data_IF_462282545441
#
_entry.id   IF_462282545441
#
_cell.length_a   1.000
_cell.length_b   1.000
_cell.length_c   1.000
_cell.angle_alpha   90.00
_cell.angle_beta   90.00
_cell.angle_gamma   90.00
#
_symmetry.space_group_name_H-M   'P 1'
#
loop_
_entity.id
_entity.type
_entity.pdbx_description
1 polymer ?
#
# COMPACT_ATOMS: atom_id res chain seq x y z
N UNK A 1 26.73 -78.90 21.81
CA UNK A 1 27.72 -77.21 21.10
C UNK A 1 27.66 -77.32 19.95
N UNK A 2 26.30 -77.82 18.74
CA UNK A 2 26.09 -78.06 17.52
C UNK A 2 25.46 -77.27 17.10
N UNK A 3 24.06 -76.83 18.07
CA UNK A 3 22.80 -76.88 17.98
C UNK A 3 22.57 -75.31 17.41
N UNK A 4 23.23 -74.63 18.38
CA UNK A 4 23.12 -73.17 19.03
C UNK A 4 24.09 -72.10 18.14
N UNK A 5 24.77 -72.70 17.42
CA UNK A 5 25.72 -72.53 15.78
C UNK A 5 24.66 -72.13 14.74
N UNK A 6 23.94 -73.19 14.50
CA UNK A 6 23.27 -73.51 13.47
C UNK A 6 21.74 -72.88 13.73
N UNK A 7 21.44 -72.08 14.79
CA UNK A 7 20.42 -71.49 15.14
C UNK A 7 20.51 -69.83 14.87
N UNK A 8 21.93 -69.24 15.01
CA UNK A 8 22.50 -68.21 15.09
C UNK A 8 22.65 -67.45 13.53
N UNK A 9 22.82 -68.71 12.86
CA UNK A 9 23.28 -68.50 10.94
C UNK A 9 22.00 -68.25 10.08
N UNK A 10 20.99 -69.22 11.06
CA UNK A 10 19.54 -69.05 10.41
C UNK A 10 18.82 -67.94 10.58
N UNK A 11 19.02 -67.20 12.07
CA UNK A 11 18.51 -66.00 12.21
C UNK A 11 19.26 -65.02 11.82
N UNK A 12 20.87 -64.61 11.52
CA UNK A 12 21.72 -63.61 10.86
C UNK A 12 21.39 -63.82 9.29
N UNK A 13 21.26 -64.94 8.53
CA UNK A 13 20.69 -64.48 7.04
C UNK A 13 19.42 -64.45 7.26
N UNK A 14 18.38 -64.77 7.87
CA UNK A 14 16.69 -64.50 7.87
C UNK A 14 17.10 -62.84 8.21
N UNK A 15 17.60 -62.62 8.86
CA UNK A 15 18.07 -60.85 9.53
C UNK A 15 18.29 -60.28 8.00
N UNK A 16 19.35 -60.67 7.43
CA UNK A 16 20.21 -60.26 6.64
C UNK A 16 19.47 -60.16 5.04
N UNK A 17 18.29 -61.15 5.05
CA UNK A 17 17.32 -61.15 4.07
C UNK A 17 16.21 -59.96 4.17
N UNK A 18 15.76 -60.26 5.29
CA UNK A 18 14.61 -58.78 5.65
C UNK A 18 15.36 -57.51 5.56
N UNK A 19 16.18 -57.29 6.34
CA UNK A 19 16.92 -55.89 5.81
C UNK A 19 17.57 -55.48 3.97
N UNK A 20 17.75 -56.82 3.56
CA UNK A 20 18.05 -56.50 2.58
C UNK A 20 16.54 -56.47 1.69
N UNK A 21 15.60 -57.23 2.05
CA UNK A 21 13.88 -56.85 1.64
C UNK A 21 13.46 -55.57 1.91
N UNK A 22 13.85 -55.06 2.86
CA UNK A 22 13.93 -53.45 3.67
C UNK A 22 14.34 -52.41 3.49
N UNK A 23 16.10 -52.72 2.81
CA UNK A 23 15.96 -51.73 2.41
C UNK A 23 15.72 -50.93 0.77
N UNK A 24 15.50 -50.28 0.82
CA UNK A 24 14.52 -49.34 -0.10
C UNK A 24 15.71 -50.15 -1.76
N UNK A 25 15.12 -50.18 -2.44
CA UNK A 25 15.80 -50.42 -4.24
C UNK A 25 16.56 -49.34 -4.41
N UNK A 26 17.69 -49.72 -5.17
CA UNK A 26 18.14 -48.55 -5.36
C UNK A 26 17.39 -47.28 -6.29
N UNK A 27 16.39 -47.73 -6.78
CA UNK A 27 14.91 -47.37 -7.42
C UNK A 27 14.49 -45.85 -6.22
N UNK A 28 13.81 -47.15 -5.36
CA UNK A 28 13.11 -46.18 -4.38
C UNK A 28 13.92 -45.35 -3.78
N UNK A 29 15.25 -45.43 -3.63
CA UNK A 29 15.92 -44.61 -2.61
C UNK A 29 16.65 -43.13 -3.36
N UNK A 30 16.60 -43.66 -4.74
CA UNK A 30 16.71 -42.38 -5.72
C UNK A 30 15.55 -41.46 -5.46
N UNK A 31 14.15 -42.27 -5.48
CA UNK A 31 12.96 -41.99 -5.69
C UNK A 31 12.91 -40.69 -4.28
N UNK A 32 13.70 -41.21 -3.07
CA UNK A 32 13.39 -40.73 -1.95
C UNK A 32 14.47 -39.40 -2.03
N UNK A 33 15.74 -39.68 -2.54
CA UNK A 33 16.55 -38.63 -2.39
C UNK A 33 15.93 -37.40 -3.37
N UNK A 34 15.21 -37.48 -4.60
CA UNK A 34 14.94 -36.62 -5.10
C UNK A 34 13.70 -35.43 -4.74
N UNK A 35 12.51 -36.91 -3.41
CA UNK A 35 11.76 -35.81 -2.92
C UNK A 35 12.22 -35.12 -1.54
N UNK A 36 13.22 -35.83 -0.47
CA UNK A 36 13.94 -34.78 0.21
C UNK A 36 14.77 -33.87 -0.54
N UNK A 37 14.58 -33.25 -1.73
CA UNK A 37 15.61 -32.56 -2.16
C UNK A 37 16.71 -32.65 -2.56
N UNK A 38 17.48 -33.37 -1.89
CA UNK A 38 19.34 -33.93 -1.45
C UNK A 38 19.11 -34.38 -3.16
N UNK A 39 19.87 -33.62 -4.42
CA UNK A 39 19.65 -33.21 -5.52
C UNK A 39 21.15 -33.93 -6.12
N UNK A 40 22.06 -33.70 -5.59
CA UNK A 40 23.74 -33.57 -5.68
C UNK A 40 23.83 -35.50 -4.96
N UNK A 41 23.44 -35.90 -4.44
CA UNK A 41 23.37 -37.21 -4.05
C UNK A 41 22.07 -38.14 -5.00
N UNK A 42 21.36 -37.88 -4.94
CA UNK A 42 20.45 -38.60 -6.39
C UNK A 42 21.26 -38.28 -7.49
N UNK A 43 21.99 -37.36 -8.06
CA UNK A 43 22.64 -37.52 -9.11
C UNK A 43 23.62 -38.09 -9.57
N UNK A 44 24.66 -38.17 -8.02
CA UNK A 44 25.86 -38.70 -8.20
C UNK A 44 25.40 -40.60 -8.31
N UNK A 45 24.62 -41.00 -7.65
CA UNK A 45 23.79 -42.41 -7.43
C UNK A 45 23.09 -42.56 -8.96
N UNK A 46 22.44 -41.29 -9.90
CA UNK A 46 21.86 -41.82 -11.09
C UNK A 46 23.21 -41.73 -12.18
N UNK A 47 24.22 -40.94 -11.78
CA UNK A 47 25.15 -41.20 -13.20
C UNK A 47 25.89 -42.49 -12.79
N UNK A 48 25.91 -43.19 -11.93
CA UNK A 48 26.23 -44.21 -10.99
C UNK A 48 25.55 -45.36 -12.42
N UNK A 49 24.00 -44.97 -11.90
CA UNK A 49 23.34 -46.28 -12.71
C UNK A 49 23.29 -46.50 -14.08
N UNK A 50 23.37 -44.88 -15.06
CA UNK A 50 23.44 -44.44 -16.42
C UNK A 50 25.40 -45.17 -16.34
N UNK A 51 25.96 -45.22 -15.81
CA UNK A 51 27.47 -45.95 -16.64
C UNK A 51 27.54 -47.14 -16.59
N UNK A 52 26.76 -47.87 -15.49
CA UNK A 52 26.33 -49.27 -15.65
C UNK A 52 24.96 -49.82 -16.66
N UNK A 53 24.24 -48.81 -17.13
CA UNK A 53 23.10 -49.11 -18.28
C UNK A 53 22.92 -47.53 -18.88
N UNK A 54 23.97 -47.28 -19.55
CA UNK A 54 23.30 -45.80 -20.70
C UNK A 54 22.04 -46.36 -21.24
N UNK A 55 21.40 -47.20 -21.20
CA UNK A 55 19.57 -47.40 -21.95
C UNK A 55 18.80 -47.30 -21.27
N UNK A 56 19.18 -46.88 -19.36
CA UNK A 56 18.17 -46.54 -18.24
C UNK A 56 17.71 -45.17 -18.75
N UNK A 57 16.45 -45.32 -19.76
CA UNK A 57 15.91 -43.82 -19.80
C UNK A 57 15.07 -43.31 -18.47
N UNK A 58 14.80 -44.27 -17.97
CA UNK A 58 14.09 -43.71 -16.11
C UNK A 58 15.16 -43.01 -15.48
N UNK A 59 16.67 -43.29 -15.36
CA UNK A 59 17.48 -42.86 -14.40
C UNK A 59 17.99 -41.64 -15.44
N UNK A 60 17.59 -41.59 -16.53
CA UNK A 60 18.27 -40.49 -17.64
C UNK A 60 17.25 -39.08 -17.68
N UNK A 61 16.01 -39.92 -16.88
CA UNK A 61 14.75 -38.77 -16.15
C UNK A 61 15.05 -38.05 -15.05
N UNK A 62 15.12 -39.25 -14.42
CA UNK A 62 15.62 -38.63 -12.81
C UNK A 62 17.06 -38.20 -12.44
N UNK A 63 18.15 -38.11 -13.50
CA UNK A 63 19.23 -37.22 -13.63
C UNK A 63 18.90 -36.13 -14.00
N UNK A 64 17.86 -35.94 -15.37
CA UNK A 64 17.86 -34.02 -15.40
C UNK A 64 17.00 -33.46 -14.73
N UNK A 65 15.57 -34.48 -13.47
CA UNK A 65 15.23 -33.84 -12.18
C UNK A 65 16.53 -33.10 -11.45
N UNK A 66 17.41 -34.18 -11.17
CA UNK A 66 18.50 -33.61 -10.33
C UNK A 66 19.61 -33.22 -10.58
N UNK A 67 19.30 -32.56 -12.14
CA UNK A 67 20.55 -31.41 -12.50
C UNK A 67 19.23 -30.35 -12.08
N UNK A 68 18.36 -30.53 -12.73
CA UNK A 68 17.27 -29.05 -12.96
C UNK A 68 17.25 -28.67 -11.20
N UNK A 69 17.07 -28.81 -10.38
CA UNK A 69 17.29 -29.02 -9.00
C UNK A 69 18.60 -28.33 -8.48
N UNK A 70 19.95 -28.49 -9.09
CA UNK A 70 20.82 -28.37 -8.50
C UNK A 70 21.26 -26.94 -9.22
N UNK A 71 20.35 -26.39 -10.19
CA UNK A 71 21.00 -25.02 -11.11
C UNK A 71 21.39 -25.77 -12.25
N UNK A 72 22.12 -26.86 -12.14
CA UNK A 72 22.73 -26.99 -13.82
C UNK A 72 21.62 -27.17 -15.25
N UNK A 73 20.92 -26.40 -15.29
CA UNK A 73 20.09 -26.22 -16.70
C UNK A 73 20.09 -26.53 -17.91
N UNK A 74 21.51 -26.16 -18.35
CA UNK A 74 21.84 -26.84 -19.40
C UNK A 74 22.12 -28.72 -19.27
N UNK A 75 22.84 -28.89 -18.32
CA UNK A 75 22.45 -30.14 -18.69
C UNK A 75 21.05 -31.24 -18.21
N UNK A 76 20.44 -30.41 -17.67
CA UNK A 76 18.86 -30.95 -16.92
C UNK A 76 18.51 -31.05 -18.83
N UNK A 77 18.54 -30.05 -19.38
CA UNK A 77 17.37 -29.77 -20.50
C UNK A 77 18.31 -30.63 -21.64
N UNK A 78 19.63 -30.89 -21.90
CA UNK A 78 19.83 -32.26 -23.11
C UNK A 78 19.44 -33.66 -22.42
N UNK A 79 19.82 -33.95 -21.09
CA UNK A 79 19.08 -35.28 -20.57
C UNK A 79 17.08 -35.15 -21.31
N UNK A 80 16.38 -34.36 -20.80
CA UNK A 80 15.32 -34.14 -21.19
C UNK A 80 15.19 -34.31 -22.50
N UNK A 81 15.84 -33.33 -23.41
CA UNK A 81 15.55 -33.50 -24.98
C UNK A 81 16.10 -35.21 -25.10
N UNK A 82 16.87 -35.61 -24.64
CA UNK A 82 17.58 -37.19 -25.06
C UNK A 82 15.83 -38.05 -24.62
N UNK A 83 15.47 -37.82 -23.45
CA UNK A 83 14.44 -38.70 -22.84
C UNK A 83 13.53 -38.77 -23.56
N UNK A 84 12.68 -37.32 -24.21
CA UNK A 84 11.97 -37.04 -25.00
C UNK A 84 11.69 -37.55 -26.12
N UNK A 85 12.74 -37.74 -27.06
CA UNK A 85 12.96 -38.25 -28.46
C UNK A 85 12.08 -39.41 -28.18
N UNK A 86 12.88 -39.98 -27.19
CA UNK A 86 12.23 -41.17 -27.17
C UNK A 86 10.45 -42.19 -26.60
N UNK A 87 10.18 -40.85 -25.71
CA UNK A 87 9.07 -40.69 -25.28
C UNK A 87 8.39 -39.35 -25.25
N UNK A 88 7.92 -39.43 -26.47
CA UNK A 88 7.38 -38.09 -27.25
C UNK A 88 6.36 -37.42 -26.40
N UNK A 89 5.35 -38.68 -25.74
CA UNK A 89 4.11 -38.46 -25.26
C UNK A 89 4.41 -38.41 -23.68
N UNK A 90 5.43 -38.19 -23.57
CA UNK A 90 5.38 -37.66 -21.62
C UNK A 90 5.06 -36.19 -21.58
N UNK A 91 3.85 -35.96 -21.11
CA UNK A 91 3.77 -34.67 -20.19
C UNK A 91 4.84 -33.79 -19.78
N UNK A 92 4.79 -34.82 -18.43
CA UNK A 92 4.99 -34.28 -17.54
C UNK A 92 6.92 -34.26 -17.74
N UNK A 93 7.33 -35.09 -18.22
CA UNK A 93 8.79 -35.10 -18.43
C UNK A 93 8.67 -33.59 -19.25
N UNK A 94 7.68 -33.04 -20.58
CA UNK A 94 7.76 -31.99 -21.35
C UNK A 94 7.43 -30.48 -20.28
N UNK A 95 6.68 -30.49 -19.54
CA UNK A 95 6.28 -29.72 -18.39
C UNK A 95 7.91 -29.59 -17.51
N UNK A 96 8.65 -30.71 -16.98
CA UNK A 96 9.84 -30.35 -16.33
C UNK A 96 10.71 -29.92 -17.43
N UNK A 97 11.09 -30.30 -18.18
CA UNK A 97 11.80 -29.61 -19.75
C UNK A 97 11.68 -27.63 -19.80
N UNK A 98 10.02 -27.59 -19.74
CA UNK A 98 9.46 -26.23 -20.19
C UNK A 98 10.41 -25.14 -19.28
N UNK A 99 9.93 -25.66 -17.79
CA UNK A 99 10.50 -24.66 -16.60
C UNK A 99 12.05 -24.60 -17.05
N UNK A 100 12.73 -25.79 -16.95
CA UNK A 100 13.98 -25.57 -16.95
C UNK A 100 14.47 -24.64 -18.30
N UNK A 101 13.66 -24.85 -19.48
CA UNK A 101 14.02 -23.61 -20.60
C UNK A 101 13.85 -22.26 -19.81
N UNK A 102 12.72 -21.94 -19.46
CA UNK A 102 12.56 -20.58 -18.32
C UNK A 102 13.32 -20.23 -18.06
N UNK A 103 13.91 -21.22 -16.81
CA UNK A 103 15.01 -21.06 -16.40
C UNK A 103 16.57 -20.01 -16.94
N UNK A 104 16.53 -21.35 -18.33
CA UNK A 104 17.74 -20.43 -18.77
C UNK A 104 17.47 -19.88 -20.13
N UNK A 105 16.36 -18.61 -19.93
CA UNK A 105 15.92 -17.96 -20.59
C UNK A 105 15.66 -18.42 -22.25
N UNK A 106 15.45 -19.41 -22.33
CA UNK A 106 15.09 -20.10 -23.91
C UNK A 106 13.59 -19.80 -24.34
N UNK A 107 12.92 -18.44 -24.18
CA UNK A 107 11.73 -18.29 -24.13
C UNK A 107 11.07 -18.91 -25.18
N UNK A 108 11.28 -19.04 -26.63
CA UNK A 108 10.84 -19.67 -27.60
C UNK A 108 10.30 -21.27 -27.39
N UNK A 109 11.79 -21.69 -27.07
CA UNK A 109 11.85 -23.56 -26.93
C UNK A 109 11.01 -23.55 -25.62
N UNK A 110 10.91 -22.62 -24.29
CA UNK A 110 9.68 -22.74 -23.76
C UNK A 110 8.75 -22.81 -23.87
N UNK A 111 7.76 -22.05 -24.66
CA UNK A 111 7.21 -21.52 -25.09
C UNK A 111 6.49 -22.81 -26.33
N UNK A 112 7.36 -23.76 -27.18
CA UNK A 112 6.90 -24.50 -27.89
C UNK A 112 6.48 -25.59 -26.92
N UNK A 113 7.24 -26.12 -26.29
CA UNK A 113 7.15 -26.91 -25.02
C UNK A 113 6.00 -27.21 -24.27
N UNK A 114 6.03 -26.07 -23.86
CA UNK A 114 4.24 -25.18 -23.06
C UNK A 114 3.12 -25.91 -24.20
N UNK A 115 3.16 -25.50 -24.90
CA UNK A 115 2.64 -25.10 -26.19
C UNK A 115 1.79 -26.80 -26.23
N UNK A 116 2.66 -27.16 -26.55
CA UNK A 116 2.55 -28.96 -26.84
C UNK A 116 1.85 -29.56 -25.44
N UNK A 117 2.02 -29.04 -24.23
CA UNK A 117 1.84 -29.60 -23.28
C UNK A 117 0.43 -29.06 -23.06
N UNK A 118 -0.01 -27.73 -23.35
CA UNK A 118 -1.38 -27.58 -23.30
C UNK A 118 -2.42 -28.19 -24.07
N UNK A 119 -1.67 -28.30 -25.68
CA UNK A 119 -2.43 -29.29 -26.90
C UNK A 119 -2.74 -30.52 -26.33
N UNK A 120 -1.77 -30.95 -25.50
CA UNK A 120 -1.99 -32.60 -25.20
C UNK A 120 -3.19 -32.87 -23.68
N UNK A 121 -2.72 -32.00 -22.66
CA UNK A 121 -4.01 -31.90 -21.65
C UNK A 121 -4.43 -30.52 -21.42
N UNK A 122 -5.17 -29.96 -21.91
CA UNK A 122 -5.84 -28.50 -21.51
C UNK A 122 -6.05 -28.54 -20.32
N UNK A 123 -5.73 -27.68 -18.80
CA UNK A 123 -6.25 -27.07 -17.96
C UNK A 123 -5.99 -25.73 -17.91
N UNK A 124 -6.86 -25.28 -16.46
CA UNK A 124 -6.81 -23.61 -16.52
C UNK A 124 -5.32 -22.93 -16.50
N UNK A 125 -4.81 -23.87 -15.34
CA UNK A 125 -3.07 -23.84 -14.79
C UNK A 125 -2.38 -23.71 -15.95
N UNK A 126 -2.12 -24.39 -17.03
CA UNK A 126 -1.51 -25.11 -17.72
C UNK A 126 -1.65 -23.89 -19.36
N UNK A 127 -3.02 -23.44 -19.16
CA UNK A 127 -3.29 -22.09 -20.29
C UNK A 127 -2.94 -21.08 -19.51
N UNK A 128 -3.31 -20.76 -18.42
CA UNK A 128 -2.37 -19.92 -17.67
C UNK A 128 -1.19 -19.75 -17.81
N UNK A 129 -0.34 -20.80 -17.70
CA UNK A 129 1.45 -20.45 -17.24
C UNK A 129 1.50 -20.11 -19.02
N UNK A 130 1.27 -20.60 -20.48
CA UNK A 130 1.29 -20.53 -21.51
C UNK A 130 0.34 -18.95 -21.76
N UNK A 131 -0.13 -18.58 -21.59
CA UNK A 131 -0.55 -17.00 -21.93
C UNK A 131 0.39 -16.20 -21.09
N UNK A 132 0.73 -16.47 -19.94
CA UNK A 132 1.83 -15.79 -19.26
C UNK A 132 3.23 -15.74 -19.96
N UNK A 133 3.73 -16.77 -20.62
CA UNK A 133 5.23 -17.03 -21.25
C UNK A 133 4.66 -16.52 -22.63
N UNK A 134 3.77 -16.58 -23.48
CA UNK A 134 3.11 -15.37 -24.43
C UNK A 134 3.38 -13.89 -24.02
N UNK A 135 2.75 -13.46 -22.71
CA UNK A 135 3.29 -11.95 -22.77
C UNK A 135 4.33 -11.63 -22.71
N UNK A 136 4.97 -12.92 -21.62
CA UNK A 136 6.41 -12.22 -21.35
C UNK A 136 7.46 -12.00 -22.62
N UNK A 137 6.93 -12.57 -23.45
CA UNK A 137 7.61 -13.02 -24.78
C UNK A 137 7.19 -11.67 -25.73
N UNK A 138 5.93 -10.84 -25.12
CA UNK A 138 5.48 -10.12 -26.02
C UNK A 138 4.75 -10.57 -27.49
N UNK A 139 4.23 -11.65 -27.23
CA UNK A 139 3.12 -12.28 -28.72
C UNK A 139 1.74 -12.18 -28.24
N UNK A 140 1.54 -11.26 -27.97
CA UNK A 140 -0.06 -10.46 -27.85
C UNK A 140 -1.07 -11.34 -28.90
N UNK A 141 -0.74 -11.56 -29.90
CA UNK A 141 -2.06 -12.22 -31.03
C UNK A 141 -1.88 -13.76 -30.71
N UNK A 142 -1.14 -14.30 -29.75
CA UNK A 142 -0.71 -16.02 -29.61
C UNK A 142 -1.62 -16.09 -28.12
N UNK A 143 -1.46 -14.81 -26.96
CA UNK A 143 -2.25 -14.98 -26.24
C UNK A 143 -3.17 -14.88 -26.53
N UNK A 144 -4.08 -14.18 -27.20
CA UNK A 144 -5.76 -13.62 -27.23
C UNK A 144 -5.98 -15.21 -27.80
N UNK A 145 -5.33 -15.74 -28.55
CA UNK A 145 -6.00 -16.66 -29.91
C UNK A 145 -6.14 -18.01 -28.38
N UNK A 146 -4.99 -18.22 -27.77
CA UNK A 146 -4.74 -18.94 -26.65
C UNK A 146 -5.97 -19.17 -25.82
N UNK A 147 -6.14 -17.95 -25.44
CA UNK A 147 -7.19 -17.57 -23.97
C UNK A 147 -8.58 -17.78 -24.70
N UNK A 148 -8.45 -17.32 -26.06
CA UNK A 148 -10.45 -16.95 -26.38
C UNK A 148 -10.33 -18.59 -26.65
N UNK A 149 -9.85 -19.60 -27.51
CA UNK A 149 -9.93 -20.78 -27.48
C UNK A 149 -10.29 -21.71 -26.08
N UNK A 150 -10.19 -20.88 -24.75
CA UNK A 150 -10.31 -21.46 -23.82
C UNK A 150 -11.32 -20.30 -22.68
N UNK A 151 -12.21 -19.97 -23.27
CA UNK A 151 -12.77 -18.94 -22.96
C UNK A 151 -14.00 -19.85 -22.10
N UNK A 152 -14.23 -20.83 -22.18
CA UNK A 152 -15.02 -21.31 -21.07
C UNK A 152 -15.34 -20.80 -19.80
N UNK A 153 -16.12 -21.08 -18.98
CA UNK A 153 -16.64 -20.23 -17.63
C UNK A 153 -16.19 -21.02 -16.77
N UNK A 154 -15.03 -20.76 -15.86
CA UNK A 154 -14.57 -21.70 -14.49
C UNK A 154 -13.48 -22.54 -15.63
N UNK A 155 -13.10 -22.15 -16.34
CA UNK A 155 -12.21 -22.83 -16.85
C UNK A 155 -10.69 -22.08 -16.72
N UNK A 156 -10.74 -20.63 -16.78
CA UNK A 156 -9.80 -19.45 -16.92
C UNK A 156 -10.06 -19.22 -15.48
N UNK A 157 -8.85 -18.47 -14.75
CA UNK A 157 -8.77 -18.07 -13.47
C UNK A 157 -9.11 -16.70 -14.15
N UNK A 158 -9.79 -15.65 -12.55
CA UNK A 158 -10.74 -14.42 -13.06
C UNK A 158 -9.57 -13.18 -13.72
N UNK A 159 -8.29 -13.15 -13.24
CA UNK A 159 -7.25 -12.74 -13.66
C UNK A 159 -6.71 -12.94 -14.87
N UNK A 160 -6.89 -13.53 -15.65
CA UNK A 160 -6.56 -14.55 -17.26
C UNK A 160 -8.02 -14.00 -18.12
N UNK A 161 -9.01 -14.35 -17.42
CA UNK A 161 -10.25 -14.11 -17.97
C UNK A 161 -10.17 -12.53 -18.36
N UNK A 162 -9.77 -11.75 -17.46
CA UNK A 162 -9.91 -9.84 -17.30
C UNK A 162 -8.99 -9.69 -18.28
N UNK A 163 -7.51 -10.72 -18.47
CA UNK A 163 -6.45 -10.56 -19.53
C UNK A 163 -7.30 -10.68 -20.97
N UNK A 164 -8.11 -11.72 -20.82
CA UNK A 164 -8.64 -11.80 -22.27
C UNK A 164 -9.79 -10.51 -22.51
N UNK A 165 -10.34 -9.96 -21.66
CA UNK A 165 -11.21 -9.23 -22.08
C UNK A 165 -10.50 -7.90 -22.01
N UNK A 166 -9.22 -7.53 -21.74
CA UNK A 166 -8.13 -6.18 -21.71
C UNK A 166 -7.76 -6.36 -23.51
N UNK A 167 -7.20 -7.79 -24.14
CA UNK A 167 -6.69 -7.99 -25.39
C UNK A 167 -7.95 -7.85 -26.25
N UNK A 168 -9.09 -8.61 -25.86
CA UNK A 168 -10.86 -7.92 -26.48
C UNK A 168 -10.66 -6.17 -27.13
N UNK A 169 -10.72 -5.82 -25.75
CA UNK A 169 -10.74 -4.40 -26.29
C UNK A 169 -9.48 -3.54 -26.74
N UNK A 170 -8.19 -4.27 -26.67
CA UNK A 170 -6.99 -3.71 -27.46
C UNK A 170 -7.59 -3.59 -28.74
N UNK A 171 -7.54 -5.23 -29.28
CA UNK A 171 -8.17 -5.57 -30.51
C UNK A 171 -9.79 -5.10 -31.02
N UNK A 172 -10.06 -3.80 -30.47
CA UNK A 172 -11.20 -2.95 -30.75
C UNK A 172 -12.29 -3.96 -30.74
N UNK A 173 -12.86 -5.05 -30.25
CA UNK A 173 -14.01 -5.82 -30.46
C UNK A 173 -14.68 -5.29 -28.49
N UNK A 174 -14.76 -4.06 -28.41
CA UNK A 174 -15.22 -4.09 -27.33
C UNK A 174 -16.48 -4.61 -26.89
N UNK A 175 -17.46 -5.06 -27.61
CA UNK A 175 -18.56 -5.47 -26.92
C UNK A 175 -18.38 -6.56 -26.60
N UNK A 176 -17.44 -7.70 -26.82
CA UNK A 176 -16.96 -8.83 -26.53
C UNK A 176 -16.30 -8.67 -25.55
N UNK A 177 -15.36 -7.67 -25.65
CA UNK A 177 -15.27 -7.53 -24.10
C UNK A 177 -15.80 -7.12 -23.00
N UNK A 178 -16.43 -6.24 -23.30
CA UNK A 178 -17.77 -5.80 -22.16
C UNK A 178 -18.57 -6.93 -21.20
N UNK A 179 -18.62 -7.66 -22.68
CA UNK A 179 -20.06 -9.15 -22.40
C UNK A 179 -18.59 -10.12 -21.46
N UNK A 180 -17.93 -10.13 -21.53
CA UNK A 180 -17.14 -11.00 -20.87
C UNK A 180 -16.59 -10.40 -19.92
N UNK A 181 -16.02 -9.01 -19.51
CA UNK A 181 -15.93 -8.19 -18.68
C UNK A 181 -17.46 -8.30 -17.09
N UNK A 182 -18.18 -8.17 -17.78
CA UNK A 182 -19.69 -8.23 -17.25
C UNK A 182 -20.28 -9.55 -16.44
N UNK A 183 -19.97 -10.62 -17.27
CA UNK A 183 -19.69 -11.74 -16.53
C UNK A 183 -18.61 -11.74 -14.91
N UNK A 184 -17.28 -11.58 -15.76
CA UNK A 184 -16.51 -11.37 -14.56
C UNK A 184 -16.42 -10.50 -13.17
N UNK A 185 -17.04 -9.61 -13.42
CA UNK A 185 -17.69 -8.61 -12.48
C UNK A 185 -18.58 -9.10 -11.57
N UNK A 186 -19.63 -9.89 -11.77
CA UNK A 186 -20.98 -10.54 -11.11
C UNK A 186 -20.04 -11.58 -10.33
N UNK A 187 -18.81 -12.19 -10.89
CA UNK A 187 -18.39 -13.45 -10.10
C UNK A 187 -17.16 -13.04 -8.93
N UNK A 188 -16.86 -12.03 -9.58
CA UNK A 188 -15.43 -11.27 -8.83
C UNK A 188 -15.48 -11.03 -7.09
N UNK A 189 -14.51 -11.70 -6.80
CA UNK A 189 -14.38 -11.33 -5.44
C UNK A 189 -14.28 -9.66 -5.24
N UNK A 190 -14.40 -9.09 -4.13
CA UNK A 190 -14.06 -7.68 -3.74
C UNK A 190 -12.29 -7.12 -3.78
N UNK A 191 -12.21 -8.46 -3.42
CA UNK A 191 -10.36 -7.79 -4.00
C UNK A 191 -9.92 -7.49 -5.13
N UNK A 192 -10.69 -7.84 -6.10
CA UNK A 192 -10.13 -8.08 -7.57
C UNK A 192 -10.51 -6.71 -7.92
N UNK A 193 -9.59 -5.87 -8.17
CA UNK A 193 -9.57 -4.75 -8.60
C UNK A 193 -9.46 -4.29 -10.02
N UNK A 194 -8.92 -5.36 -11.01
CA UNK A 194 -8.35 -5.14 -11.88
C UNK A 194 -9.40 -5.13 -13.48
N UNK A 195 -10.36 -6.80 -13.26
CA UNK A 195 -11.10 -6.49 -14.34
C UNK A 195 -12.39 -5.31 -14.44
N UNK A 196 -12.71 -4.59 -12.95
CA UNK A 196 -13.39 -3.23 -13.04
C UNK A 196 -12.83 -2.61 -13.70
N UNK A 197 -11.75 -2.00 -13.58
CA UNK A 197 -10.99 -1.09 -14.15
C UNK A 197 -10.85 -0.99 -15.82
N UNK A 198 -11.06 -2.40 -16.22
CA UNK A 198 -11.01 -2.47 -17.61
C UNK A 198 -12.30 -2.42 -18.13
N UNK A 199 -13.54 -2.84 -17.50
CA UNK A 199 -14.66 -2.76 -17.46
C UNK A 199 -15.07 -1.38 -18.06
N UNK A 200 -14.65 -0.78 -16.85
CA UNK A 200 -14.46 1.12 -17.07
C UNK A 200 -13.94 1.48 -17.95
N UNK A 201 -13.21 1.25 -18.40
CA UNK A 201 -11.76 1.70 -19.58
C UNK A 201 -13.26 0.87 -21.24
N UNK A 202 -13.79 0.37 -21.17
CA UNK A 202 -14.05 -0.62 -22.19
C UNK A 202 -15.66 0.30 -22.17
N UNK A 203 -16.45 0.07 -21.18
CA UNK A 203 -17.69 0.91 -21.24
C UNK A 203 -17.61 2.49 -21.58
N UNK A 204 -16.41 3.19 -21.15
CA UNK A 204 -15.64 4.52 -21.59
C UNK A 204 -15.64 4.58 -23.49
N UNK A 205 -15.15 3.53 -23.82
CA UNK A 205 -14.39 3.38 -24.97
C UNK A 205 -15.64 3.30 -25.82
N UNK A 206 -16.97 2.81 -25.56
CA UNK A 206 -17.83 2.21 -25.81
C UNK A 206 -19.26 3.72 -25.92
N UNK A 207 -18.50 4.86 -25.32
CA UNK A 207 -19.59 6.13 -24.94
C UNK A 207 -21.05 5.70 -23.84
N UNK A 208 -20.23 4.09 -23.11
CA UNK A 208 -21.43 4.17 -22.34
C UNK A 208 -21.04 4.59 -20.86
N UNK A 209 -21.12 6.07 -20.97
CA UNK A 209 -20.35 6.59 -20.00
C UNK A 209 -20.84 6.89 -18.50
N UNK A 210 -23.13 6.74 -18.80
CA UNK A 210 -23.92 7.02 -17.60
C UNK A 210 -23.94 5.88 -17.12
N UNK A 211 -23.67 4.28 -17.48
CA UNK A 211 -23.66 3.23 -17.44
C UNK A 211 -22.15 2.91 -16.79
N UNK A 212 -20.83 3.11 -17.03
CA UNK A 212 -19.92 2.97 -16.54
C UNK A 212 -19.85 3.76 -15.00
N UNK A 213 -20.30 5.28 -14.79
CA UNK A 213 -20.37 5.82 -13.58
C UNK A 213 -21.13 5.49 -12.96
N UNK A 214 -22.76 4.94 -13.15
CA UNK A 214 -23.43 3.85 -12.42
C UNK A 214 -22.65 2.53 -11.82
N UNK A 215 -22.11 2.02 -12.51
CA UNK A 215 -21.38 0.60 -11.99
C UNK A 215 -20.01 1.16 -10.82
N UNK A 216 -19.54 2.26 -11.05
CA UNK A 216 -17.87 2.82 -10.53
C UNK A 216 -18.47 2.99 -9.69
N UNK A 217 -20.27 3.82 -9.68
CA UNK A 217 -20.72 4.58 -7.54
C UNK A 217 -21.29 3.31 -6.97
N UNK A 218 -21.89 1.82 -7.76
CA UNK A 218 -22.04 0.51 -7.42
C UNK A 218 -20.79 0.13 -6.63
N UNK A 219 -19.64 -0.23 -7.46
CA UNK A 219 -19.04 -0.48 -6.43
C UNK A 219 -17.63 0.09 -5.62
N UNK A 220 -17.94 1.31 -5.35
CA UNK A 220 -17.36 2.14 -4.65
C UNK A 220 -18.37 2.46 -2.97
N UNK A 221 -19.37 2.14 -3.60
CA UNK A 221 -20.12 2.19 -1.80
C UNK A 221 -19.89 0.48 -1.38
N UNK A 222 -19.95 -0.26 -2.21
CA UNK A 222 -20.52 -1.61 -1.70
C UNK A 222 -18.26 -1.99 -1.29
N UNK A 223 -17.59 -1.75 -2.50
CA UNK A 223 -15.95 -1.70 -1.87
C UNK A 223 -15.16 -0.65 -1.90
N UNK A 224 -15.45 -0.44 -0.38
CA UNK A 224 -14.21 1.03 -0.45
C UNK A 224 -12.77 0.75 -0.28
N UNK A 225 -12.46 0.38 -1.24
CA UNK A 225 -10.84 0.68 -1.64
C UNK A 225 -10.29 1.80 -2.70
N UNK A 226 -9.48 2.67 -1.66
CA UNK A 226 -8.64 3.49 -2.05
C UNK A 226 -8.05 3.63 -3.31
N UNK A 227 -7.46 2.40 -3.69
CA UNK A 227 -6.88 2.23 -5.07
C UNK A 227 -7.88 1.89 -6.21
N UNK A 228 -9.26 1.14 -5.61
CA UNK A 228 -10.45 0.87 -6.82
C UNK A 228 -10.63 2.85 -6.93
N UNK A 229 -10.84 3.73 -5.78
CA UNK A 229 -11.27 5.05 -5.92
C UNK A 229 -10.81 5.93 -7.34
N UNK A 230 -9.39 5.73 -6.87
CA UNK A 230 -8.79 6.52 -8.12
C UNK A 230 -8.22 6.15 -8.72
N UNK A 231 -8.53 4.61 -9.55
CA UNK A 231 -8.53 4.05 -10.39
C UNK A 231 -9.89 4.66 -11.28
N UNK A 232 -10.72 4.51 -10.74
CA UNK A 232 -11.91 4.83 -11.62
C UNK A 232 -12.48 6.62 -11.97
N UNK A 233 -11.90 7.20 -10.58
CA UNK A 233 -11.98 8.54 -11.27
C UNK A 233 -11.01 9.30 -12.19
N UNK A 234 -10.05 8.89 -11.99
CA UNK A 234 -8.71 8.83 -13.22
C UNK A 234 -9.57 8.53 -14.46
N UNK A 235 -9.56 7.61 -14.69
CA UNK A 235 -10.42 6.63 -15.94
C UNK A 235 -11.59 7.53 -16.24
N UNK A 236 -12.43 8.37 -15.53
CA UNK A 236 -13.92 8.83 -16.01
C UNK A 236 -13.15 10.56 -15.81
N UNK A 237 -12.53 10.61 -15.49
CA UNK A 237 -11.72 12.28 -15.95
C UNK A 237 -11.06 12.45 -16.96
N UNK A 238 -10.23 11.18 -17.66
CA UNK A 238 -9.62 10.91 -18.59
C UNK A 238 -10.69 11.12 -20.08
N UNK A 239 -11.82 10.75 -19.54
CA UNK A 239 -12.87 10.52 -20.72
C UNK A 239 -13.46 11.90 -21.12
N UNK A 240 -14.30 11.97 -21.90
CA UNK A 240 -14.95 13.39 -22.47
C UNK A 240 -16.39 13.70 -21.54
N UNK A 241 -16.40 13.46 -20.36
CA UNK A 241 -17.48 13.03 -19.61
C UNK A 241 -17.02 13.59 -18.13
N UNK A 242 -16.23 14.75 -18.00
CA UNK A 242 -16.06 15.08 -17.00
C UNK A 242 -17.05 15.15 -15.48
N UNK A 243 -18.04 15.74 -16.07
CA UNK A 243 -19.12 15.91 -15.33
C UNK A 243 -19.81 14.25 -13.95
N UNK A 244 -19.83 13.31 -15.05
CA UNK A 244 -19.86 12.38 -14.34
C UNK A 244 -18.49 11.31 -13.41
N UNK A 245 -17.64 12.20 -14.04
CA UNK A 245 -16.12 12.07 -12.90
C UNK A 245 -16.43 13.03 -11.80
N UNK A 246 -17.01 14.50 -11.33
CA UNK A 246 -17.86 14.70 -10.64
C UNK A 246 -18.81 14.31 -9.45
N UNK A 247 -19.64 13.54 -10.31
CA UNK A 247 -20.68 13.14 -9.04
C UNK A 247 -20.15 11.71 -8.91
N UNK A 248 -19.48 10.69 -9.27
CA UNK A 248 -18.77 10.08 -8.58
C UNK A 248 -17.51 10.23 -7.53
N UNK A 249 -16.88 11.17 -7.56
CA UNK A 249 -16.00 11.77 -6.72
C UNK A 249 -16.80 12.17 -5.76
N UNK A 250 -18.10 12.59 -5.74
CA UNK A 250 -18.43 12.83 -4.32
C UNK A 250 -19.42 12.19 -3.57
N UNK A 251 -19.69 11.07 -4.25
CA UNK A 251 -20.28 9.90 -3.77
C UNK A 251 -19.37 8.77 -3.26
N UNK A 252 -17.70 8.82 -3.77
CA UNK A 252 -16.25 8.55 -3.15
C UNK A 252 -16.05 9.40 -1.77
N UNK A 253 -16.08 10.23 -1.63
CA UNK A 253 -15.76 11.34 -0.32
C UNK A 253 -16.68 10.75 0.50
N UNK A 254 -18.19 10.65 -0.01
CA UNK A 254 -18.71 10.14 1.49
C UNK A 254 -18.39 8.62 1.51
N UNK A 255 -18.14 7.68 0.59
CA UNK A 255 -18.10 6.61 0.77
C UNK A 255 -16.88 6.05 1.71
N UNK A 256 -15.88 6.89 1.23
CA UNK A 256 -14.50 6.66 2.30
C UNK A 256 -13.78 8.04 2.68
N UNK A 257 -14.72 8.35 3.40
CA UNK A 257 -14.09 9.94 4.48
C UNK A 257 -12.67 9.48 4.86
N UNK A 258 -12.24 9.13 5.29
CA UNK A 258 -10.89 8.61 6.09
C UNK A 258 -9.39 8.65 4.62
N UNK A 259 -9.93 8.71 3.33
CA UNK A 259 -8.84 8.44 2.45
C UNK A 259 -9.36 9.36 1.63
N UNK A 260 -9.96 10.23 1.45
CA UNK A 260 -10.37 11.19 0.65
C UNK A 260 -9.58 12.18 0.61
N UNK A 261 -8.11 12.68 1.34
CA UNK A 261 -7.19 13.26 1.45
C UNK A 261 -5.90 12.75 0.33
N UNK A 262 -5.91 11.71 0.55
CA UNK A 262 -4.80 10.61 -0.09
C UNK A 262 -5.57 10.40 -1.63
N UNK A 263 -6.70 10.31 -1.68
CA UNK A 263 -7.35 9.93 -3.48
C UNK A 263 -7.33 11.47 -4.00
N UNK A 264 -7.43 12.15 -2.66
CA UNK A 264 -7.68 13.55 -3.89
C UNK A 264 -6.22 14.25 -4.21
N UNK A 265 -5.13 13.83 -3.42
CA UNK A 265 -3.93 14.21 -3.43
C UNK A 265 -3.07 13.92 -4.38
N UNK A 266 -3.45 12.19 -4.90
CA UNK A 266 -3.57 11.64 -6.12
C UNK A 266 -3.91 12.30 -7.54
N UNK A 267 -4.82 12.55 -7.06
CA UNK A 267 -6.34 13.03 -7.98
C UNK A 267 -5.18 14.21 -8.97
N UNK A 268 -5.34 15.27 -7.72
CA UNK A 268 -4.08 16.56 -8.24
C UNK A 268 -2.54 15.99 -9.02
N UNK A 269 -1.87 15.07 -8.07
CA UNK A 269 -0.56 15.40 -8.86
C UNK A 269 -0.70 14.13 -10.18
N UNK A 270 -1.78 13.67 -10.91
CA UNK A 270 -2.04 12.70 -12.00
C UNK A 270 -2.90 14.11 -13.11
N UNK A 271 -2.99 15.66 -12.34
CA UNK A 271 -3.84 16.58 -13.05
C UNK A 271 -4.85 16.79 -13.30
N UNK A 272 -5.83 16.08 -12.21
CA UNK A 272 -7.32 16.30 -12.41
C UNK A 272 -7.91 16.94 -10.95
N UNK A 273 -6.86 17.87 -11.04
CA UNK A 273 -7.16 18.91 -9.50
C UNK A 273 -8.81 19.44 -9.51
N UNK A 274 -9.64 19.66 -10.69
CA UNK A 274 -10.79 19.73 -10.79
C UNK A 274 -11.54 18.50 -9.75
N UNK A 275 -11.70 17.07 -10.10
CA UNK A 275 -11.86 16.33 -9.66
C UNK A 275 -11.46 15.85 -8.36
N UNK A 276 -10.30 16.36 -7.82
CA UNK A 276 -9.89 16.49 -6.58
C UNK A 276 -10.65 17.44 -5.30
N UNK A 277 -11.01 18.74 -6.30
CA UNK A 277 -11.94 19.69 -5.57
C UNK A 277 -12.94 19.52 -5.40
N UNK A 278 -14.32 18.88 -6.21
CA UNK A 278 -15.46 17.93 -6.19
C UNK A 278 -15.29 16.93 -4.73
N UNK A 279 -14.34 16.42 -4.70
CA UNK A 279 -13.87 15.41 -3.35
C UNK A 279 -13.85 16.40 -1.59
N UNK A 280 -13.20 17.42 -1.89
CA UNK A 280 -13.03 18.22 -0.97
C UNK A 280 -14.03 19.44 -0.75
N UNK A 281 -14.84 19.31 -1.63
CA UNK A 281 -15.94 20.25 -1.26
C UNK A 281 -17.12 19.25 -0.76
N UNK A 282 -17.28 18.25 -1.40
CA UNK A 282 -18.25 17.79 -0.55
C UNK A 282 -17.90 16.93 0.98
N UNK A 283 -16.82 16.61 1.32
CA UNK A 283 -15.89 16.22 2.33
C UNK A 283 -16.33 17.24 3.67
N UNK A 284 -16.06 18.65 3.13
CA UNK A 284 -16.08 20.19 3.85
C UNK A 284 -17.85 20.22 4.18
N UNK A 285 -18.39 19.57 3.21
CA UNK A 285 -20.40 19.76 3.31
C UNK A 285 -20.80 18.35 4.26
N UNK A 286 -19.70 17.33 4.69
CA UNK A 286 -20.73 16.53 5.04
C UNK A 286 -19.55 16.46 6.64
N UNK A 287 -18.53 17.44 6.96
CA UNK A 287 -17.88 17.24 7.49
C UNK A 287 -18.00 19.43 8.40
N UNK A 288 -18.95 19.41 8.92
CA UNK A 288 -18.92 21.26 9.03
C UNK A 288 -18.25 21.74 9.96
N UNK A 289 -17.55 20.66 10.84
CA UNK A 289 -16.62 21.42 11.94
C UNK A 289 -15.45 20.14 11.97
N UNK A 290 -14.43 20.53 11.47
CA UNK A 290 -12.94 19.34 11.59
C UNK A 290 -12.63 19.96 12.50
N UNK A 291 -12.10 18.85 13.15
CA UNK A 291 -10.90 19.24 14.02
C UNK A 291 -9.03 18.53 13.90
N UNK A 292 -8.49 19.48 14.47
CA UNK A 292 -7.12 18.83 14.55
C UNK A 292 -6.55 18.29 13.73
N UNK A 293 -5.76 17.15 13.05
CA UNK A 293 -5.13 16.68 11.83
C UNK A 293 -6.04 17.06 11.01
N UNK A 294 -7.20 16.51 11.02
CA UNK A 294 -8.13 15.98 9.67
C UNK A 294 -8.26 17.85 8.64
N UNK A 295 -8.33 18.78 9.69
CA UNK A 295 -8.31 20.54 8.97
C UNK A 295 -6.90 20.19 8.86
N UNK A 296 -6.08 20.11 9.02
CA UNK A 296 -4.67 20.17 8.70
C UNK A 296 -4.60 19.63 7.20
N UNK A 297 -4.92 18.29 6.79
CA UNK A 297 -4.98 18.02 6.23
C UNK A 297 -5.75 18.44 4.93
N UNK A 298 -7.08 19.00 5.26
CA UNK A 298 -8.04 19.38 4.13
C UNK A 298 -7.34 20.55 4.20
N UNK A 299 -6.69 21.73 4.82
CA UNK A 299 -5.93 23.14 4.38
C UNK A 299 -4.65 22.31 3.45
N UNK A 300 -3.80 21.28 3.49
CA UNK A 300 -3.04 20.94 2.94
C UNK A 300 -3.23 20.50 1.28
N UNK A 301 -4.04 20.05 1.14
CA UNK A 301 -4.73 19.54 -0.13
C UNK A 301 -5.80 20.57 -1.04
N UNK A 302 -6.28 21.54 0.08
CA UNK A 302 -6.89 22.86 -0.65
C UNK A 302 -5.63 23.93 -1.42
N UNK A 303 -4.53 24.07 -0.33
CA UNK A 303 -3.75 24.16 -1.46
C UNK A 303 -2.79 23.82 -2.53
N UNK A 304 -2.89 23.00 -2.41
CA UNK A 304 -2.42 22.03 -3.81
C UNK A 304 -2.93 21.63 -4.99
N UNK A 305 -4.30 22.07 -4.51
CA UNK A 305 -5.25 21.92 -5.87
C UNK A 305 -5.61 23.91 -6.16
N UNK A 306 -5.12 24.72 -5.62
CA UNK A 306 -4.85 26.30 -5.46
C UNK A 306 -6.46 26.42 -5.43
N UNK A 307 -7.21 25.90 -4.52
CA UNK A 307 -8.23 26.27 -4.24
C UNK A 307 -8.74 26.85 -2.94
N UNK A 308 -7.56 28.49 -3.26
CA UNK A 308 -7.75 29.57 -1.73
C UNK A 308 -9.22 29.73 -1.52
N UNK A 309 -10.41 29.82 -2.07
CA UNK A 309 -11.40 29.96 -1.54
C UNK A 309 -12.19 28.83 -1.16
N UNK A 310 -12.09 28.07 -1.08
CA UNK A 310 -12.59 26.44 -0.34
C UNK A 310 -12.65 26.51 1.51
N UNK A 311 -11.37 26.91 1.49
CA UNK A 311 -11.28 26.88 3.63
C UNK A 311 -12.11 28.15 3.46
N UNK A 312 -11.85 29.30 3.03
CA UNK A 312 -12.85 30.23 3.64
C UNK A 312 -14.59 30.07 3.53
N UNK A 313 -15.11 29.54 2.59
CA UNK A 313 -16.00 29.39 2.41
C UNK A 313 -16.69 28.15 3.27
N UNK A 314 -16.03 27.46 3.88
CA UNK A 314 -15.86 26.37 4.92
C UNK A 314 -16.09 27.25 5.97
N UNK A 315 -14.90 28.32 6.67
CA UNK A 315 -15.38 29.17 7.68
C UNK A 315 -16.54 29.93 7.66
N UNK A 316 -16.79 30.63 6.60
CA UNK A 316 -17.90 31.15 6.55
C UNK A 316 -19.38 30.33 6.89
N UNK A 317 -19.43 29.20 6.36
CA UNK A 317 -20.25 28.07 6.72
C UNK A 317 -20.59 27.69 8.37
N UNK A 318 -19.19 27.73 8.22
CA UNK A 318 -18.61 26.96 10.16
C UNK A 318 -19.56 28.44 11.13
N UNK A 319 -19.11 29.27 11.19
CA UNK A 319 -19.16 31.03 11.52
C UNK A 319 -20.64 31.20 11.99
N UNK A 320 -21.72 30.75 10.40
CA UNK A 320 -22.82 30.92 10.23
C UNK A 320 -23.53 29.62 10.90
N UNK A 321 -23.46 28.83 11.62
CA UNK A 321 -23.42 27.74 12.23
C UNK A 321 -23.50 28.30 13.85
N UNK A 322 -22.94 28.90 13.84
CA UNK A 322 -22.93 29.54 15.72
C UNK A 322 -22.87 28.42 16.62
N UNK A 323 -21.86 27.58 16.26
CA UNK A 323 -21.92 26.18 17.01
C UNK A 323 -20.78 25.92 18.20
N UNK A 324 -19.58 26.52 17.72
CA UNK A 324 -18.25 26.03 18.23
C UNK A 324 -17.46 27.58 18.06
N UNK A 325 -17.19 27.83 19.19
CA UNK A 325 -15.88 29.28 18.99
C UNK A 325 -14.58 28.57 18.84
N UNK A 326 -14.42 27.49 19.57
CA UNK A 326 -13.05 27.09 19.57
C UNK A 326 -12.85 26.73 18.01
N UNK A 327 -13.53 26.15 17.02
CA UNK A 327 -13.22 25.29 16.20
C UNK A 327 -13.40 26.76 14.80
N UNK A 328 -14.09 27.54 15.24
CA UNK A 328 -14.08 29.00 14.44
C UNK A 328 -12.29 29.36 14.45
N UNK A 329 -11.94 29.76 16.08
CA UNK A 329 -10.65 30.06 15.70
C UNK A 329 -9.61 29.11 15.23
N UNK A 330 -9.52 27.61 15.43
CA UNK A 330 -8.99 26.65 14.89
C UNK A 330 -8.46 26.86 13.39
N UNK A 331 -10.04 26.81 12.86
CA UNK A 331 -9.92 27.22 10.97
C UNK A 331 -9.47 28.50 11.21
N UNK A 332 -9.53 29.57 11.63
CA UNK A 332 -8.92 31.03 11.52
C UNK A 332 -7.10 30.50 11.05
N UNK A 333 -6.78 29.73 12.14
CA UNK A 333 -5.13 29.57 13.08
C UNK A 333 -4.84 29.16 11.84
N UNK A 334 -5.21 28.09 10.89
CA UNK A 334 -4.97 27.11 9.94
C UNK A 334 -4.86 27.97 9.06
N UNK A 335 -5.96 28.77 8.48
CA UNK A 335 -5.95 29.56 7.36
C UNK A 335 -4.67 30.71 7.66
N UNK A 336 -4.75 30.97 8.42
CA UNK A 336 -3.29 32.03 8.98
C UNK A 336 -1.90 31.02 8.38
N UNK A 337 -1.85 29.92 9.10
CA UNK A 337 -0.36 29.31 8.65
C UNK A 337 -0.14 28.87 7.74
N UNK A 338 -1.70 28.52 6.61
CA UNK A 338 -1.35 28.36 4.99
C UNK A 338 -1.09 29.25 4.66
N UNK A 339 -1.73 30.47 4.49
CA UNK A 339 -1.68 31.50 3.63
C UNK A 339 -1.62 33.23 4.11
N UNK A 340 -0.88 33.14 5.24
CA UNK A 340 -0.01 33.91 6.10
C UNK A 340 -1.21 34.78 6.78
N UNK A 341 -0.98 35.70 7.95
CA UNK A 341 -1.86 36.48 9.17
C UNK A 341 -2.76 38.00 7.79
N UNK A 342 -2.16 38.15 6.76
CA UNK A 342 -3.53 38.66 6.16
C UNK A 342 -4.42 37.93 5.55
N UNK A 343 -4.73 36.96 5.63
CA UNK A 343 -5.27 36.08 4.78
C UNK A 343 -6.84 36.48 5.59
N UNK A 344 -6.49 36.66 6.83
CA UNK A 344 -7.69 37.34 7.81
C UNK A 344 -8.05 38.31 7.45
N UNK A 345 -7.60 38.99 7.39
CA UNK A 345 -8.36 40.46 7.15
C UNK A 345 -10.08 40.72 6.66
N UNK A 346 -10.63 39.49 5.65
CA UNK A 346 -11.67 39.72 5.41
C UNK A 346 -12.73 38.56 6.40
N UNK A 347 -11.62 37.97 7.31
CA UNK A 347 -12.32 36.49 8.33
C UNK A 347 -13.08 37.70 9.42
N UNK A 348 -11.86 38.54 10.01
CA UNK A 348 -11.71 39.54 11.13
C UNK A 348 -13.05 39.75 11.46
N UNK A 349 -14.30 40.30 10.82
CA UNK A 349 -15.00 40.81 11.81
C UNK A 349 -16.52 39.48 12.40
N UNK A 350 -15.95 38.43 11.57
CA UNK A 350 -17.02 37.08 11.81
C UNK A 350 -15.83 36.56 13.19
N UNK A 351 -14.92 36.77 13.03
CA UNK A 351 -14.16 36.12 14.28
C UNK A 351 -14.97 36.65 15.82
N UNK A 352 -15.74 35.91 16.35
CA UNK A 352 -16.31 36.28 18.00
C UNK A 352 -14.96 36.31 19.21
N UNK A 353 -15.19 37.40 20.08
CA UNK A 353 -14.22 37.41 21.38
C UNK A 353 -14.40 36.21 21.78
N UNK A 354 -15.32 35.00 21.66
CA UNK A 354 -15.00 34.00 22.47
C UNK A 354 -14.55 33.02 21.59
N UNK A 355 -14.06 33.35 19.91
CA UNK A 355 -13.08 31.98 19.67
C UNK A 355 -12.06 32.53 19.90
N UNK A 356 -11.50 33.74 19.73
CA UNK A 356 -10.37 34.44 20.10
C UNK A 356 -9.74 33.81 21.64
N UNK A 357 -10.61 34.00 22.06
CA UNK A 357 -10.31 33.54 23.83
C UNK A 357 -10.00 31.85 24.53
N UNK A 358 -10.98 31.29 22.88
CA UNK A 358 -10.68 29.48 23.18
C UNK A 358 -9.41 29.35 22.39
N UNK A 359 -8.91 29.76 21.73
CA UNK A 359 -7.42 30.18 21.11
C UNK A 359 -6.80 30.96 21.84
N UNK A 360 -6.13 31.48 22.89
CA UNK A 360 -5.15 32.55 23.52
C UNK A 360 -4.06 33.15 22.53
N UNK A 361 -3.06 31.79 22.29
CA UNK A 361 -1.67 32.11 21.56
C UNK A 361 -2.04 32.40 20.01
N UNK A 362 -2.90 31.90 19.54
CA UNK A 362 -3.10 32.92 18.12
C UNK A 362 -4.01 34.14 18.29
N UNK A 363 -4.65 34.18 18.74
CA UNK A 363 -5.65 35.83 19.32
C UNK A 363 -4.61 36.62 19.70
N UNK A 364 -3.51 36.03 20.36
CA UNK A 364 -2.22 37.15 20.37
C UNK A 364 -1.23 37.83 19.62
N UNK A 365 -1.27 36.51 18.50
CA UNK A 365 -0.34 36.73 17.41
C UNK A 365 -1.07 37.73 16.46
N UNK A 366 -2.18 37.35 16.37
CA UNK A 366 -3.35 38.12 15.82
C UNK A 366 -3.29 39.66 16.15
N UNK A 367 -3.35 39.40 17.17
CA UNK A 367 -3.51 41.40 17.90
C UNK A 367 -1.87 42.05 17.68
N UNK A 368 -1.13 41.24 17.72
CA UNK A 368 0.18 41.52 17.45
C UNK A 368 0.40 42.26 15.45
N UNK A 369 0.21 40.96 15.27
CA UNK A 369 -0.26 41.44 13.65
C UNK A 369 -1.14 42.96 13.19
N UNK A 370 -2.36 43.03 13.75
CA UNK A 370 -3.60 44.25 14.24
C UNK A 370 -2.28 45.25 14.99
N UNK A 371 -1.32 45.53 15.38
CA UNK A 371 -0.29 46.48 16.14
C UNK A 371 -1.29 46.78 17.55
N UNK A 372 -1.95 45.51 17.86
CA UNK A 372 -2.54 45.91 19.27
C UNK A 372 -1.87 45.36 20.50
N UNK A 373 -0.89 45.93 20.69
CA UNK A 373 0.23 45.07 21.78
C UNK A 373 -0.80 45.25 23.12
N UNK A 374 -1.62 45.83 23.56
CA UNK A 374 -2.37 45.59 24.56
C UNK A 374 -3.10 44.15 25.18
N UNK A 375 -3.91 44.29 23.93
CA UNK A 375 -5.17 43.18 23.45
C UNK A 375 -3.96 42.04 23.43
N UNK A 376 -2.84 41.90 22.84
CA UNK A 376 -1.89 41.08 22.34
C UNK A 376 -1.25 40.32 23.68
N UNK A 377 -1.25 40.91 24.57
CA UNK A 377 -0.48 41.11 25.83
C UNK A 377 -1.92 40.28 27.42
N UNK A 378 -2.86 40.61 27.02
CA UNK A 378 -4.08 40.50 27.40
C UNK A 378 -4.29 38.94 26.92
N UNK A 379 -4.55 38.49 25.80
CA UNK A 379 -4.55 37.29 25.64
C UNK A 379 -3.65 36.13 26.05
N UNK A 380 -2.46 36.72 25.69
CA UNK A 380 -1.30 35.94 26.29
C UNK A 380 -1.24 35.25 27.72
N UNK A 381 -1.85 36.55 28.64
CA UNK A 381 -2.14 36.24 29.59
C UNK A 381 -3.32 35.18 29.90
N UNK A 382 -4.09 34.97 29.16
CA UNK A 382 -5.05 33.73 29.26
C UNK A 382 -4.90 32.46 28.97
N UNK A 383 -3.48 32.40 28.28
CA UNK A 383 -2.71 31.07 28.11
C UNK A 383 -2.17 30.65 29.05
N UNK A 384 -2.45 28.92 29.50
CA UNK A 384 -1.65 28.09 30.20
C UNK A 384 -0.85 27.39 29.78
N UNK A 385 0.25 27.95 29.77
CA UNK A 385 1.62 26.76 29.29
C UNK A 385 1.79 25.48 30.11
N UNK A 386 1.19 25.28 30.75
CA UNK A 386 0.79 23.75 31.41
C UNK A 386 0.04 22.65 30.61
N UNK A 387 -0.70 23.45 29.56
CA UNK A 387 -2.04 22.71 28.82
C UNK A 387 -1.10 22.42 27.18
N UNK A 388 -0.17 23.24 26.82
CA UNK A 388 0.08 23.47 25.35
C UNK A 388 1.21 22.52 24.95
N UNK A 389 0.71 22.13 23.79
CA UNK A 389 2.43 20.99 22.97
C UNK A 389 3.22 21.98 22.98
N UNK A 390 4.50 21.64 22.40
CA UNK A 390 5.45 21.75 21.81
C UNK A 390 5.73 23.13 21.56
N UNK A 391 4.91 22.99 20.24
CA UNK A 391 4.80 23.92 18.95
C UNK A 391 4.28 25.42 19.97
N UNK A 392 3.37 24.93 20.64
CA UNK A 392 2.16 26.15 21.29
C UNK A 392 3.08 26.59 22.63
N UNK A 393 4.36 25.88 23.01
CA UNK A 393 5.06 26.10 24.21
C UNK A 393 6.56 27.32 23.82
N UNK A 394 6.90 26.93 22.46
CA UNK A 394 7.56 28.10 21.53
C UNK A 394 6.85 28.85 21.19
N UNK A 395 5.43 28.92 20.57
CA UNK A 395 4.83 29.95 20.56
C UNK A 395 4.75 31.02 21.63
N UNK A 396 4.03 30.50 22.38
CA UNK A 396 4.27 30.80 23.91
C UNK A 396 5.88 32.08 24.34
N UNK A 397 6.70 31.27 24.50
CA UNK A 397 7.51 31.64 25.34
C UNK A 397 8.13 32.85 24.05
N UNK A 398 7.93 32.24 22.52
CA UNK A 398 8.34 33.99 21.58
C UNK A 398 7.50 35.11 22.04
N UNK A 399 6.17 34.68 21.83
CA UNK A 399 5.36 35.85 22.14
C UNK A 399 5.58 36.60 23.46
N UNK A 400 5.42 36.17 24.68
CA UNK A 400 5.90 36.42 25.93
C UNK A 400 7.61 37.04 25.74
N UNK A 401 8.77 37.11 25.19
CA UNK A 401 9.74 37.44 25.63
C UNK A 401 9.17 38.81 24.06
N UNK A 402 8.39 38.55 23.51
CA UNK A 402 8.44 39.94 22.78
C UNK A 402 7.17 41.25 23.15
N UNK A 403 6.53 40.72 24.16
CA UNK A 403 5.51 40.99 24.12
C UNK A 403 5.53 41.67 25.98
N UNK A 404 6.11 40.91 26.66
CA UNK A 404 6.54 41.26 27.84
C UNK A 404 7.95 41.89 28.57
N UNK A 405 8.22 42.52 29.34
CA UNK A 405 9.51 42.48 29.94
C UNK A 405 9.91 41.00 30.88
N UNK A 406 11.26 41.09 30.27
CA UNK A 406 11.95 39.85 30.66
C UNK A 406 11.73 39.49 32.12
N UNK A 407 11.69 40.03 33.07
CA UNK A 407 11.62 39.75 34.61
C UNK A 407 9.96 39.29 34.84
N UNK A 408 8.96 39.68 33.80
CA UNK A 408 7.81 39.13 33.89
C UNK A 408 7.58 37.85 33.60
N UNK A 409 7.88 37.89 32.24
CA UNK A 409 8.13 35.89 31.58
C UNK A 409 8.66 35.30 32.73
N UNK A 410 10.06 35.45 33.47
CA UNK A 410 10.99 35.11 34.51
C UNK A 410 9.92 34.53 35.91
N UNK A 411 9.23 35.72 36.02
CA UNK A 411 8.14 35.46 37.12
C UNK A 411 7.35 34.22 36.49
N UNK A 412 6.72 34.56 35.31
CA UNK A 412 5.60 33.80 35.38
C UNK A 412 5.73 31.90 35.08
N UNK A 413 6.98 32.10 35.09
CA UNK A 413 8.17 30.27 34.75
C UNK A 413 8.05 30.05 35.84
N UNK A 414 8.92 30.96 36.89
CA UNK A 414 9.15 30.26 38.09
C UNK A 414 8.12 30.04 39.61
N UNK A 415 7.00 30.55 38.85
CA UNK A 415 5.49 30.46 39.81
C UNK A 415 5.17 29.02 39.18
N UNK A 416 4.82 28.56 37.86
CA UNK A 416 4.68 27.09 37.20
C UNK A 416 5.85 26.29 37.86
N UNK A 417 6.96 26.83 37.85
CA UNK A 417 7.80 25.75 38.38
C UNK A 417 7.81 24.95 39.64
N UNK A 418 7.35 26.33 40.02
CA UNK A 418 7.08 26.07 41.86
C UNK A 418 5.54 25.16 42.34
N UNK A 419 4.99 25.39 41.67
CA UNK A 419 3.88 24.87 41.80
C UNK A 419 3.87 23.27 40.94
N UNK A 420 4.87 22.97 40.37
CA UNK A 420 5.72 21.73 39.58
C UNK A 420 4.88 21.50 38.65
N UNK A 421 4.12 22.15 37.69
CA UNK A 421 3.19 22.33 36.50
C UNK A 421 3.82 22.90 35.38
N UNK A 422 5.04 23.39 35.58
CA UNK A 422 6.31 24.30 34.75
C UNK A 422 6.29 22.48 33.12
N UNK A 423 6.29 22.85 32.40
CA UNK A 423 6.80 22.00 31.20
C UNK A 423 8.06 21.28 31.23
N UNK A 424 8.45 20.00 30.64
CA UNK A 424 9.84 19.97 31.05
C UNK A 424 10.76 21.04 29.66
N UNK A 425 10.36 20.96 28.57
CA UNK A 425 10.61 22.00 27.46
C UNK A 425 11.37 23.38 28.09
N UNK A 426 10.43 24.26 29.01
CA UNK A 426 10.72 25.53 29.57
C UNK A 426 11.95 25.18 30.49
N UNK A 427 11.61 24.18 30.91
CA UNK A 427 13.26 24.43 32.19
C UNK A 427 14.28 24.92 32.13
N UNK A 428 14.73 24.37 30.27
CA UNK A 428 15.96 24.84 30.34
C UNK A 428 15.93 26.31 29.98
N UNK A 429 14.73 27.14 29.52
CA UNK A 429 14.81 28.72 28.47
C UNK A 429 14.31 29.27 30.00
N UNK A 430 13.63 28.59 31.24
CA UNK A 430 13.88 29.33 32.53
C UNK A 430 15.36 29.39 33.13
N UNK A 431 16.16 28.27 33.20
CA UNK A 431 17.37 28.37 33.61
C UNK A 431 18.66 29.52 33.40
N UNK A 432 18.45 29.62 31.54
CA UNK A 432 18.69 30.18 31.00
C UNK A 432 18.40 32.36 31.04
N UNK A 433 17.12 31.82 31.77
CA UNK A 433 16.35 33.25 31.78
C UNK A 433 17.65 33.53 33.22
N UNK A 434 16.98 33.02 34.01
CA UNK A 434 17.71 32.95 35.46
C UNK A 434 19.05 33.72 34.97
N UNK A 435 20.10 32.99 34.07
CA UNK A 435 21.04 33.62 34.57
C UNK A 435 21.65 34.39 33.76
N UNK A 436 20.66 34.76 32.91
CA UNK A 436 20.67 36.32 32.00
C UNK A 436 19.97 37.34 33.46
N UNK A 437 19.09 37.35 34.26
CA UNK A 437 18.83 38.49 35.24
C UNK A 437 19.98 37.87 36.04
N UNK A 438 21.03 37.28 36.51
CA UNK A 438 21.79 37.06 37.64
C UNK A 438 21.49 36.45 38.54
N UNK A 439 20.12 35.49 38.55
CA UNK A 439 19.33 35.02 39.66
C UNK A 439 20.02 33.40 39.76
N UNK A 440 21.54 33.21 39.92
CA UNK A 440 22.15 32.02 40.01
C UNK A 440 21.40 31.06 41.04
N UNK A 441 21.09 31.03 41.86
CA UNK A 441 20.32 30.57 42.65
C UNK A 441 19.21 29.45 41.91
N UNK A 442 18.27 30.48 41.73
CA UNK A 442 16.88 29.60 40.82
C UNK A 442 17.85 28.82 39.34
N UNK A 443 18.58 29.53 38.84
CA UNK A 443 19.15 28.72 38.00
C UNK A 443 20.11 27.62 38.13
N UNK A 444 20.46 27.17 39.70
CA UNK A 444 21.39 26.47 40.04
C UNK A 444 20.06 25.28 40.21
N UNK A 445 19.15 25.62 40.85
CA UNK A 445 17.76 24.60 41.32
C UNK A 445 17.44 24.08 39.74
N UNK A 446 17.01 24.81 39.44
CA UNK A 446 16.28 24.77 38.02
C UNK A 446 17.98 23.48 37.07
N UNK A 447 18.48 23.45 37.33
CA UNK A 447 19.56 21.91 36.48
C UNK A 447 19.23 21.06 37.20
N UNK A 448 19.77 21.20 38.78
CA UNK A 448 19.59 20.31 39.35
C UNK A 448 18.01 19.44 39.37
N UNK A 449 16.94 20.12 38.97
CA UNK A 449 15.80 19.53 38.89
C UNK A 449 16.03 18.93 37.62
N UNK A 450 16.49 19.37 36.17
CA UNK A 450 16.62 18.60 35.01
C UNK A 450 17.01 17.60 35.22
N UNK A 451 18.17 17.40 35.72
CA UNK A 451 19.61 16.17 36.07
C UNK A 451 18.54 14.87 36.77
N UNK A 452 17.78 15.49 37.39
CA UNK A 452 16.78 13.99 38.12
C UNK A 452 15.99 13.39 37.41
N UNK A 453 15.44 14.19 36.35
CA UNK A 453 14.32 14.05 35.39
C UNK A 453 14.88 13.28 34.14
N UNK A 454 16.46 13.71 34.00
CA UNK A 454 17.32 12.27 33.07
C UNK A 454 17.18 11.50 33.67
N UNK A 455 18.12 10.83 34.91
CA UNK A 455 18.33 10.38 35.12
C UNK A 455 17.23 9.01 35.72
N UNK A 456 15.95 9.38 35.62
CA UNK A 456 14.75 8.83 35.75
C UNK A 456 14.10 8.14 34.49
N UNK A 457 14.24 8.18 33.49
CA UNK A 457 14.04 8.44 32.21
C UNK A 457 14.95 7.14 31.28
N UNK A 458 16.14 6.64 32.55
CA UNK A 458 17.07 5.63 31.65
C UNK A 458 17.30 4.55 32.35
N UNK A 459 15.61 4.68 33.37
CA UNK A 459 15.70 2.86 33.86
C UNK A 459 14.43 2.83 33.69
#
# INVERSE_FOLDING_TARGET
MKASVAFGVLVFTLLGIAVATLSPRGDERIAILLDKHRFSEAAAALEKKIKADPGDQAAQRALAQAYAGLGKYDHAASLFDKYLADHPDDVAAREMLAEVLRKLGASERHIAELSRVVAAQPTGARVGALADAYRDAGRSQDELALLRAHSEPDFLSLTHAARLGQLLADGNELEAARQLLERIDARAPLALSEPRLVLLDVLVRLGRTDEAATKAAAWLQSWKTPYLATGVLTRLARSQTRTKAYEVARLCANALPDNVFDIAGQLTADGYGDVSREMLIQWSETHPNPRGPQLKTFMFAASQIGDAALPFRMFTRLVNMGKDPAAEAQMAEEIAAVFGMTALEPLRPMLSFDALLARPLFAAELMVYEQSLELARWYLAQADPSQLDSDGLTTWLTLSQRLEPRATTFERMVKLWRAGTLPVELLRPLANEALSLGDYRTHDLVLHSMSRLESTQEH
#
